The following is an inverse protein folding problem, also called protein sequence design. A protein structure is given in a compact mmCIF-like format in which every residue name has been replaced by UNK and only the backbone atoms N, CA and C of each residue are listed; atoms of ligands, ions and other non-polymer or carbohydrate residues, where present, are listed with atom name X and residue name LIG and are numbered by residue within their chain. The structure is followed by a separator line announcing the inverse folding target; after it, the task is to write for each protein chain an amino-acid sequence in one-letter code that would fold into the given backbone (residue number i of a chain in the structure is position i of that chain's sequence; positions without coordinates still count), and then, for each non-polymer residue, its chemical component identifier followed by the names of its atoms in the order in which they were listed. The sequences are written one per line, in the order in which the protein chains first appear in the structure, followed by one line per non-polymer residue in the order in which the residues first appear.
data_IF_835802801496
#
_entry.id   IF_835802801496
#
_cell.length_a   1.000
_cell.length_b   1.000
_cell.length_c   1.000
_cell.angle_alpha   90.00
_cell.angle_beta   90.00
_cell.angle_gamma   90.00
#
_symmetry.space_group_name_H-M   'P 1'
#
loop_
_entity.id
_entity.type
_entity.pdbx_description
1 polymer ?
#
# COMPACT_ATOMS: atom_id res chain seq x y z
N UNK A 1 -36.76 -10.57 67.41
CA UNK A 1 -36.65 -10.29 68.88
C UNK A 1 -35.67 -11.18 69.19
N UNK A 2 -34.26 -11.58 69.64
CA UNK A 2 -33.68 -10.76 69.99
C UNK A 2 -32.15 -11.24 69.49
N UNK A 3 -30.89 -10.49 69.38
CA UNK A 3 -29.95 -9.65 69.81
C UNK A 3 -29.01 -9.41 69.52
N UNK A 4 -28.38 -8.93 68.60
CA UNK A 4 -26.86 -8.43 68.03
C UNK A 4 -26.04 -8.02 69.17
N UNK A 5 -24.41 -8.71 69.01
CA UNK A 5 -23.39 -8.15 69.61
C UNK A 5 -22.71 -7.91 70.36
N UNK A 6 -21.10 -8.52 70.31
CA UNK A 6 -20.29 -8.33 71.61
C UNK A 6 -19.86 -7.24 72.28
N UNK A 7 -18.96 -7.72 73.13
CA UNK A 7 -17.72 -6.86 73.14
C UNK A 7 -16.15 -7.91 73.35
N UNK A 8 -15.39 -7.61 72.65
CA UNK A 8 -14.24 -6.60 73.06
C UNK A 8 -13.31 -7.01 74.57
N UNK A 9 -12.17 -7.52 74.24
CA UNK A 9 -10.84 -6.90 74.81
C UNK A 9 -9.76 -7.57 74.33
N UNK A 10 -8.59 -6.54 74.31
CA UNK A 10 -7.05 -7.00 73.70
C UNK A 10 -5.68 -7.34 74.71
N UNK A 11 -4.42 -6.68 74.63
CA UNK A 11 -3.49 -7.49 73.49
C UNK A 11 -2.23 -8.30 74.13
N UNK A 12 -1.05 -8.35 73.36
CA UNK A 12 -0.37 -9.04 73.67
C UNK A 12 0.94 -9.39 74.30
N UNK A 13 1.50 -10.71 73.92
CA UNK A 13 2.89 -10.54 73.24
C UNK A 13 3.85 -11.35 72.28
N UNK A 14 4.74 -10.36 71.93
CA UNK A 14 5.95 -10.81 70.63
C UNK A 14 6.98 -11.11 71.31
N UNK A 15 7.19 -12.05 70.71
CA UNK A 15 8.91 -13.12 70.48
C UNK A 15 8.06 -14.49 69.81
N UNK A 16 9.36 -15.21 68.43
CA UNK A 16 9.72 -14.91 68.36
C UNK A 16 10.40 -16.06 66.86
N UNK A 17 10.98 -15.38 65.29
CA UNK A 17 10.94 -15.71 64.54
C UNK A 17 12.11 -16.49 64.48
N UNK A 18 12.57 -17.98 63.64
CA UNK A 18 13.22 -17.47 62.15
C UNK A 18 12.67 -19.39 62.18
N UNK A 19 12.22 -19.01 60.30
CA UNK A 19 12.64 -19.21 58.94
C UNK A 19 11.74 -18.59 58.28
N UNK A 20 12.25 -18.04 57.05
CA UNK A 20 11.57 -17.39 55.92
C UNK A 20 11.29 -18.80 55.32
N UNK A 21 9.62 -18.92 54.20
CA UNK A 21 10.33 -18.90 53.18
C UNK A 21 8.81 -18.45 52.42
N UNK A 22 9.39 -17.84 51.26
CA UNK A 22 8.40 -17.22 49.97
C UNK A 22 7.08 -16.74 50.56
N UNK A 23 7.91 -15.12 50.31
CA UNK A 23 7.22 -13.98 49.77
C UNK A 23 6.69 -14.73 48.37
N UNK A 24 5.14 -14.89 47.86
CA UNK A 24 5.06 -14.92 46.34
C UNK A 24 3.54 -13.75 46.61
N UNK A 25 4.50 -12.71 46.42
CA UNK A 25 3.35 -11.36 45.95
C UNK A 25 3.57 -12.24 44.32
N UNK A 26 2.67 -12.47 43.94
CA UNK A 26 2.24 -12.44 41.92
C UNK A 26 2.23 -11.16 41.91
N UNK A 27 3.56 -10.28 41.69
CA UNK A 27 3.31 -8.84 40.79
C UNK A 27 2.96 -9.18 39.90
N UNK A 28 1.70 -8.34 39.29
CA UNK A 28 1.55 -7.98 38.40
C UNK A 28 2.28 -8.31 36.99
N UNK A 29 1.83 -9.50 36.26
CA UNK A 29 2.60 -9.70 34.71
C UNK A 29 2.07 -8.60 33.65
N UNK A 30 3.53 -8.47 33.50
CA UNK A 30 3.40 -7.43 32.24
C UNK A 30 3.80 -8.18 30.99
N UNK A 31 3.57 -7.73 29.82
CA UNK A 31 3.41 -8.22 28.95
C UNK A 31 4.76 -8.43 27.99
N UNK A 32 5.21 -9.94 27.77
CA UNK A 32 5.96 -10.41 27.20
C UNK A 32 6.07 -10.32 25.39
N UNK A 33 4.98 -10.42 25.31
CA UNK A 33 4.89 -10.25 23.60
C UNK A 33 5.65 -9.05 22.74
N UNK A 34 5.66 -7.48 23.73
CA UNK A 34 6.25 -6.35 23.05
C UNK A 34 7.66 -6.46 22.45
N UNK A 35 8.76 -7.12 23.46
CA UNK A 35 9.59 -7.08 23.09
C UNK A 35 10.24 -8.17 21.90
N UNK A 36 9.86 -9.24 21.65
CA UNK A 36 9.95 -10.38 20.37
C UNK A 36 9.47 -9.72 19.38
N UNK A 37 8.24 -8.90 19.56
CA UNK A 37 7.29 -8.51 18.37
C UNK A 37 8.42 -7.17 17.98
N UNK A 38 9.06 -6.32 18.73
CA UNK A 38 9.62 -5.52 18.10
C UNK A 38 11.02 -5.65 17.51
N UNK A 39 11.37 -6.75 18.27
CA UNK A 39 12.52 -7.39 16.89
C UNK A 39 12.46 -7.36 15.66
N UNK A 40 11.08 -8.54 15.86
CA UNK A 40 10.42 -9.09 14.12
C UNK A 40 10.27 -7.89 13.60
N UNK A 41 9.52 -6.92 14.13
CA UNK A 41 9.60 -5.86 13.30
C UNK A 41 11.10 -5.04 12.93
N UNK A 42 11.57 -5.26 13.23
CA UNK A 42 13.02 -4.32 13.37
C UNK A 42 13.78 -5.14 12.09
N UNK A 43 13.51 -6.49 12.08
CA UNK A 43 14.20 -7.22 11.20
C UNK A 43 13.43 -7.11 9.89
N UNK A 44 12.47 -7.34 10.03
CA UNK A 44 11.53 -6.86 8.81
C UNK A 44 11.89 -5.62 7.94
N UNK A 45 11.82 -4.48 9.07
CA UNK A 45 12.41 -2.76 8.40
C UNK A 45 13.37 -3.17 7.39
N UNK A 46 14.64 -3.88 8.28
CA UNK A 46 15.87 -3.65 7.99
C UNK A 46 15.92 -4.70 6.60
N UNK A 47 15.20 -5.79 5.78
CA UNK A 47 15.13 -6.81 5.06
C UNK A 47 14.36 -5.41 3.36
N UNK A 48 13.60 -4.90 4.12
CA UNK A 48 13.05 -3.57 3.11
C UNK A 48 13.66 -2.90 2.96
N UNK A 49 14.33 -2.42 4.15
CA UNK A 49 15.80 -1.13 4.00
C UNK A 49 16.58 -1.65 2.51
N UNK A 50 16.84 -3.13 3.27
CA UNK A 50 18.16 -3.37 1.87
C UNK A 50 17.75 -3.26 0.73
N UNK A 51 16.28 -3.85 0.50
CA UNK A 51 15.91 -3.94 -0.65
C UNK A 51 15.53 -2.67 -1.44
N UNK A 52 14.89 -2.15 -0.72
CA UNK A 52 14.95 -0.52 -1.22
C UNK A 52 16.06 0.29 -1.63
N UNK A 53 17.48 -0.04 -0.77
CA UNK A 53 18.43 0.68 -1.62
C UNK A 53 18.85 0.23 -2.36
N UNK A 54 19.00 -1.28 -2.88
CA UNK A 54 19.26 -1.91 -4.00
C UNK A 54 18.57 -1.42 -5.06
N UNK A 55 17.44 -1.43 -4.73
CA UNK A 55 16.19 -0.91 -6.06
C UNK A 55 16.75 0.23 -6.25
N UNK A 56 16.88 1.34 -5.41
CA UNK A 56 17.57 2.64 -5.39
C UNK A 56 18.14 2.67 -6.27
N UNK A 57 19.48 2.05 -5.82
CA UNK A 57 20.63 2.40 -6.71
C UNK A 57 20.48 2.26 -8.40
N UNK A 58 19.51 0.68 -8.37
CA UNK A 58 19.77 0.14 -9.97
C UNK A 58 18.48 1.13 -11.21
N UNK A 59 17.46 1.29 -10.11
CA UNK A 59 16.65 2.10 -10.38
C UNK A 59 16.91 3.80 -10.49
N UNK A 60 17.53 4.45 -10.24
CA UNK A 60 18.05 5.90 -10.63
C UNK A 60 18.58 5.84 -12.22
N UNK A 61 19.41 5.06 -12.27
CA UNK A 61 19.97 4.95 -13.65
C UNK A 61 19.12 4.65 -14.72
N UNK A 62 18.57 4.04 -14.67
CA UNK A 62 17.12 3.15 -15.89
C UNK A 62 16.18 4.49 -15.70
N UNK A 63 15.58 4.99 -14.11
CA UNK A 63 14.90 6.06 -14.52
C UNK A 63 15.22 7.66 -15.10
N UNK A 64 16.73 8.02 -15.46
CA UNK A 64 17.09 8.98 -15.93
C UNK A 64 17.34 8.97 -17.31
N UNK A 65 17.31 7.45 -17.89
CA UNK A 65 17.46 7.00 -19.21
C UNK A 65 15.75 7.36 -19.72
N UNK A 66 14.97 6.38 -18.89
CA UNK A 66 13.71 6.38 -19.57
C UNK A 66 12.95 7.66 -19.68
N UNK A 67 13.10 8.78 -18.17
CA UNK A 67 12.64 9.90 -18.23
C UNK A 67 13.25 10.80 -19.64
N UNK A 68 14.08 10.64 -19.98
CA UNK A 68 14.73 11.58 -21.66
C UNK A 68 13.31 11.44 -22.70
N UNK A 69 13.69 10.08 -22.57
CA UNK A 69 13.02 9.48 -23.47
C UNK A 69 11.24 9.49 -23.68
N UNK A 70 10.77 9.05 -22.13
CA UNK A 70 9.42 9.67 -21.54
C UNK A 70 8.83 10.79 -22.50
N UNK A 71 9.55 11.62 -21.87
CA UNK A 71 9.58 13.58 -21.68
C UNK A 71 9.14 13.83 -23.23
N UNK A 72 9.72 13.43 -24.38
CA UNK A 72 9.56 13.69 -25.40
C UNK A 72 8.65 13.09 -25.93
N UNK A 73 8.31 12.01 -26.07
CA UNK A 73 6.65 11.10 -26.45
C UNK A 73 5.62 11.38 -25.94
N UNK A 74 5.73 12.07 -24.54
CA UNK A 74 4.11 12.51 -23.57
C UNK A 74 4.32 13.72 -24.02
N UNK A 75 4.99 14.98 -24.27
CA UNK A 75 4.77 15.89 -24.71
C UNK A 75 3.78 16.34 -26.02
N UNK A 76 4.27 14.84 -26.61
CA UNK A 76 3.56 14.75 -28.14
C UNK A 76 2.37 14.74 -27.76
N UNK A 77 1.93 13.89 -26.90
CA UNK A 77 0.67 12.83 -27.43
C UNK A 77 0.05 13.17 -25.77
N UNK A 78 0.49 14.46 -25.12
CA UNK A 78 -0.53 14.93 -24.08
C UNK A 78 -1.84 15.76 -24.34
N UNK A 79 -1.93 16.46 -25.36
CA UNK A 79 -3.41 16.66 -25.78
C UNK A 79 -4.27 15.67 -25.77
N UNK A 80 -3.97 14.84 -26.99
CA UNK A 80 -4.89 13.48 -27.15
C UNK A 80 -4.89 12.56 -25.41
N UNK A 81 -4.00 13.05 -25.00
CA UNK A 81 -4.20 12.04 -23.45
C UNK A 81 -5.54 12.73 -22.08
N UNK A 82 -5.34 13.87 -22.49
CA UNK A 82 -6.06 15.41 -22.15
C UNK A 82 -7.60 14.64 -22.47
N UNK A 83 -7.49 15.13 -23.61
CA UNK A 83 -8.79 15.31 -24.74
C UNK A 83 -9.68 13.87 -23.90
N UNK A 84 -8.65 12.67 -24.13
CA UNK A 84 -9.33 11.31 -23.68
C UNK A 84 -9.58 11.26 -22.42
N UNK A 85 -9.48 11.85 -21.48
CA UNK A 85 -9.08 11.63 -20.09
C UNK A 85 -10.83 12.82 -19.89
N UNK A 86 -11.15 14.30 -20.44
CA UNK A 86 -12.36 15.01 -20.58
C UNK A 86 -13.38 13.93 -21.05
N UNK A 87 -13.20 13.25 -22.08
CA UNK A 87 -13.99 12.67 -22.86
C UNK A 87 -14.86 11.84 -22.03
N UNK A 88 -13.92 10.76 -21.47
CA UNK A 88 -14.22 9.96 -19.97
C UNK A 88 -14.73 10.52 -18.82
N UNK A 89 -14.33 11.76 -18.57
CA UNK A 89 -14.96 12.60 -17.27
C UNK A 89 -16.03 13.13 -17.88
N UNK A 90 -16.54 13.77 -18.52
CA UNK A 90 -18.24 13.95 -19.58
C UNK A 90 -18.71 12.67 -19.42
N UNK A 91 -18.33 11.23 -19.60
CA UNK A 91 -19.37 10.30 -20.22
C UNK A 91 -20.29 9.69 -18.45
N UNK A 92 -18.62 9.79 -17.72
CA UNK A 92 -18.82 9.35 -16.12
C UNK A 92 -19.79 10.55 -15.66
N UNK A 93 -20.01 11.35 -15.92
CA UNK A 93 -20.98 12.45 -15.38
C UNK A 93 -22.35 12.42 -16.35
N UNK A 94 -22.40 12.12 -17.85
CA UNK A 94 -23.55 11.62 -18.18
C UNK A 94 -24.35 10.84 -17.51
N UNK A 95 -23.52 9.83 -17.08
CA UNK A 95 -24.15 8.20 -16.65
C UNK A 95 -24.94 8.50 -15.43
N UNK A 96 -24.12 9.65 -15.03
CA UNK A 96 -24.95 10.01 -13.25
C UNK A 96 -25.86 10.85 -13.07
N UNK A 97 -26.10 11.40 -14.62
CA UNK A 97 -27.20 12.07 -14.41
C UNK A 97 -28.85 11.00 -14.86
N UNK A 98 -27.87 9.82 -15.53
CA UNK A 98 -29.08 8.62 -16.40
C UNK A 98 -29.32 7.88 -14.98
N UNK A 99 -28.93 8.09 -13.78
CA UNK A 99 -28.74 7.64 -12.58
C UNK A 99 -30.24 8.57 -12.03
N UNK A 100 -31.68 8.02 -11.82
CA UNK A 100 -32.40 8.82 -11.09
C UNK A 100 -32.11 9.33 -10.12
N UNK A 101 -32.97 9.94 -9.09
CA UNK A 101 -32.83 10.77 -8.28
C UNK A 101 -32.36 10.43 -6.58
N UNK A 102 -30.93 9.84 -6.68
CA UNK A 102 -30.49 9.08 -6.09
C UNK A 102 -28.97 10.11 -5.71
N UNK A 103 -29.18 11.27 -4.42
CA UNK A 103 -28.59 12.28 -4.20
C UNK A 103 -26.74 11.61 -4.47
N UNK A 104 -26.71 11.14 -3.44
CA UNK A 104 -25.47 10.33 -2.78
C UNK A 104 -24.61 9.88 -3.79
N UNK A 105 -25.78 8.84 -4.54
CA UNK A 105 -24.45 8.15 -6.30
C UNK A 105 -24.24 9.47 -7.24
N UNK A 106 -25.05 10.25 -7.66
CA UNK A 106 -25.18 11.58 -8.47
C UNK A 106 -24.15 11.71 -7.69
N UNK A 107 -23.94 12.06 -6.45
CA UNK A 107 -22.60 13.13 -6.02
C UNK A 107 -21.25 11.99 -6.08
N UNK A 108 -21.18 11.25 -5.96
CA UNK A 108 -20.15 10.45 -6.37
C UNK A 108 -19.52 10.47 -8.04
N UNK A 109 -20.50 10.37 -8.82
CA UNK A 109 -20.14 9.80 -10.09
C UNK A 109 -19.43 11.75 -10.53
N UNK A 110 -20.34 12.88 -10.08
CA UNK A 110 -19.81 13.83 -9.79
C UNK A 110 -18.49 14.39 -9.53
N UNK A 111 -17.97 13.88 -8.12
CA UNK A 111 -16.84 13.79 -7.46
C UNK A 111 -15.71 12.76 -8.48
N UNK A 112 -16.18 12.06 -8.98
CA UNK A 112 -14.98 11.14 -10.10
C UNK A 112 -15.16 12.02 -11.12
N UNK A 113 -16.18 12.58 -12.02
CA UNK A 113 -15.90 13.48 -13.22
C UNK A 113 -15.25 14.51 -12.67
N UNK A 114 -15.38 15.61 -11.85
CA UNK A 114 -14.47 16.52 -11.48
C UNK A 114 -12.92 15.81 -11.08
N UNK A 115 -12.62 14.53 -10.80
CA UNK A 115 -11.33 14.72 -10.27
C UNK A 115 -10.63 14.54 -11.85
N UNK A 116 -11.30 13.67 -13.02
CA UNK A 116 -10.80 13.03 -14.36
C UNK A 116 -10.67 14.75 -14.89
N UNK A 117 -11.86 15.57 -14.92
CA UNK A 117 -11.44 16.73 -15.27
C UNK A 117 -10.07 17.64 -15.02
N UNK A 118 -9.73 17.72 -13.68
CA UNK A 118 -8.77 18.34 -13.16
C UNK A 118 -7.65 17.21 -13.34
N UNK A 119 -7.78 16.15 -13.69
CA UNK A 119 -6.41 15.41 -14.16
C UNK A 119 -6.06 15.61 -15.66
N UNK A 120 -7.19 15.97 -16.66
CA UNK A 120 -7.47 16.19 -17.95
C UNK A 120 -6.14 17.57 -17.84
N UNK A 121 -6.79 18.69 -17.15
CA UNK A 121 -6.68 20.20 -17.04
C UNK A 121 -4.95 19.52 -16.64
N UNK A 122 -4.88 18.79 -16.13
CA UNK A 122 -3.18 18.56 -15.09
C UNK A 122 -2.15 18.11 -15.93
N UNK A 123 -2.65 17.00 -17.23
CA UNK A 123 -2.28 16.92 -18.13
C UNK A 123 -1.73 17.57 -19.24
N UNK A 124 -2.26 18.38 -19.39
CA UNK A 124 -2.27 18.94 -20.89
C UNK A 124 -1.41 20.67 -20.32
N UNK A 125 -1.29 21.10 -18.96
CA UNK A 125 -0.53 22.12 -18.62
C UNK A 125 0.71 21.88 -17.97
N UNK A 126 0.87 20.31 -17.76
CA UNK A 126 1.86 20.25 -17.00
C UNK A 126 3.18 19.47 -17.31
N UNK A 127 4.56 20.06 -17.29
CA UNK A 127 5.51 18.71 -17.46
C UNK A 127 5.48 17.55 -16.28
N UNK A 128 5.65 16.57 -17.22
CA UNK A 128 6.15 15.41 -16.16
C UNK A 128 7.33 15.63 -15.02
N UNK A 129 8.18 16.50 -15.39
CA UNK A 129 8.85 16.81 -14.33
C UNK A 129 7.95 17.71 -13.04
N UNK A 130 7.29 18.10 -12.88
CA UNK A 130 6.13 18.77 -11.96
C UNK A 130 5.68 17.64 -11.53
N UNK A 131 4.83 17.38 -12.29
CA UNK A 131 4.17 16.14 -11.66
C UNK A 131 4.72 14.91 -10.37
N UNK A 132 6.19 14.68 -10.60
CA UNK A 132 7.01 14.17 -10.12
C UNK A 132 6.65 14.54 -8.65
N UNK A 133 7.39 16.02 -8.54
CA UNK A 133 7.38 16.52 -7.11
C UNK A 133 5.82 16.76 -6.53
N UNK A 134 4.72 16.69 -7.18
CA UNK A 134 3.38 16.63 -6.97
C UNK A 134 2.74 14.89 -6.58
N UNK A 135 3.40 14.04 -7.19
CA UNK A 135 3.48 12.32 -6.40
C UNK A 135 4.10 12.50 -5.45
N UNK A 136 5.36 13.07 -5.05
CA UNK A 136 5.80 13.13 -4.07
C UNK A 136 5.17 13.36 -2.62
N UNK A 137 4.99 14.37 -3.01
CA UNK A 137 3.83 15.12 -1.92
C UNK A 137 2.47 14.22 -1.28
N UNK A 138 2.00 14.01 -2.12
CA UNK A 138 0.64 13.23 -2.22
C UNK A 138 1.23 11.46 -1.64
N UNK A 139 2.06 11.08 -2.14
CA UNK A 139 2.71 9.58 -1.66
C UNK A 139 2.77 9.91 -0.26
N UNK A 140 3.78 11.25 0.08
CA UNK A 140 3.48 11.29 2.12
C UNK A 140 2.56 11.90 2.60
N UNK A 141 1.27 11.91 2.11
CA UNK A 141 0.01 12.35 2.56
C UNK A 141 -0.89 11.61 2.40
N UNK A 142 -0.93 10.72 1.47
CA UNK A 142 -1.71 9.37 1.50
C UNK A 142 -1.14 7.83 1.40
N UNK A 143 -0.34 7.75 2.39
CA UNK A 143 0.36 6.31 2.09
C UNK A 143 -0.36 5.37 1.62
N UNK A 144 -2.06 4.72 2.46
CA UNK A 144 -2.40 4.02 1.93
C UNK A 144 -3.02 3.82 0.58
N UNK A 145 -3.25 5.22 0.05
CA UNK A 145 -3.64 5.18 -1.08
C UNK A 145 -2.80 4.82 -2.09
N UNK A 146 -1.38 5.20 -1.63
CA UNK A 146 -0.24 4.57 -2.74
C UNK A 146 0.26 3.21 -2.59
N UNK A 147 -0.02 2.62 -1.20
CA UNK A 147 0.34 0.96 -0.91
C UNK A 147 -1.08 0.40 -2.51
N UNK A 148 -1.96 0.37 -2.09
CA UNK A 148 -3.31 0.48 -2.88
C UNK A 148 -3.23 0.18 -4.76
N UNK A 149 -2.36 1.76 -4.80
CA UNK A 149 -2.25 2.34 -6.35
C UNK A 149 -1.09 1.23 -7.05
N UNK A 150 0.27 1.00 -6.27
CA UNK A 150 1.56 0.08 -6.50
C UNK A 150 0.81 -0.99 -6.43
N UNK A 151 0.00 -1.81 -5.78
CA UNK A 151 0.03 -3.07 -6.22
C UNK A 151 -1.68 -3.16 -7.27
N UNK A 152 -2.17 -2.28 -7.71
CA UNK A 152 -3.25 -2.25 -9.11
C UNK A 152 -1.72 -2.10 -10.19
N UNK A 153 -1.25 -1.37 -9.73
CA UNK A 153 -0.08 -0.88 -11.32
C UNK A 153 0.41 -1.87 -11.20
N UNK A 154 1.46 -2.66 -10.31
CA UNK A 154 1.77 -4.40 -10.36
C UNK A 154 1.22 -5.39 -10.93
N UNK A 155 -0.36 -5.02 -10.72
CA UNK A 155 -1.03 -6.33 -11.41
C UNK A 155 -0.92 -6.29 -12.89
N UNK A 156 -1.50 -4.71 -13.49
CA UNK A 156 -1.43 -4.01 -14.72
C UNK A 156 -0.35 -4.56 -15.60
N UNK A 157 0.84 -3.87 -15.35
CA UNK A 157 2.53 -4.75 -15.30
C UNK A 157 2.85 -5.93 -15.73
N UNK A 158 2.20 -6.69 -14.93
CA UNK A 158 2.59 -8.10 -14.48
C UNK A 158 1.49 -8.97 -15.71
N UNK A 159 0.39 -8.36 -15.76
CA UNK A 159 -0.39 -8.99 -16.70
C UNK A 159 -0.05 -8.42 -18.49
N UNK A 160 0.72 -7.23 -18.51
CA UNK A 160 1.36 -6.99 -19.91
C UNK A 160 2.45 -7.78 -20.22
N UNK A 161 2.86 -7.92 -19.69
CA UNK A 161 4.83 -8.97 -19.56
C UNK A 161 3.76 -10.14 -19.73
N UNK A 162 3.22 -10.52 -19.02
CA UNK A 162 2.70 -12.32 -19.52
C UNK A 162 1.80 -12.04 -21.02
N UNK A 163 1.47 -10.96 -21.24
CA UNK A 163 0.51 -10.93 -22.24
C UNK A 163 1.39 -10.98 -23.67
N UNK A 164 2.85 -10.28 -23.38
CA UNK A 164 3.53 -9.65 -24.42
C UNK A 164 4.70 -11.01 -24.82
N UNK A 165 4.42 -11.92 -23.51
CA UNK A 165 5.20 -13.57 -23.59
C UNK A 165 4.55 -14.35 -24.97
N UNK A 166 4.49 -13.98 -26.27
CA UNK A 166 4.32 -14.98 -27.32
C UNK A 166 5.10 -16.04 -27.17
N UNK A 167 4.67 -17.20 -26.96
CA UNK A 167 5.58 -18.53 -26.82
C UNK A 167 6.58 -18.67 -28.01
N UNK A 168 7.58 -18.70 -27.77
CA UNK A 168 8.51 -19.04 -28.60
C UNK A 168 8.19 -20.72 -29.69
N UNK A 169 7.69 -20.12 -30.52
CA UNK A 169 7.65 -21.47 -31.36
C UNK A 169 8.92 -22.52 -31.04
N UNK A 170 8.75 -23.34 -30.60
CA UNK A 170 9.59 -24.52 -30.73
C UNK A 170 10.00 -25.03 -31.99
N UNK A 171 11.38 -24.78 -32.69
CA UNK A 171 11.35 -25.46 -33.38
C UNK A 171 11.32 -26.71 -33.57
N UNK A 172 10.17 -27.97 -33.70
CA UNK A 172 10.16 -29.19 -33.45
C UNK A 172 11.00 -29.46 -34.83
N UNK A 173 12.12 -30.07 -33.93
CA UNK A 173 13.19 -30.70 -35.28
C UNK A 173 12.84 -31.62 -36.14
N UNK A 174 12.89 -31.24 -37.48
CA UNK A 174 13.07 -31.33 -38.62
C UNK A 174 14.34 -32.90 -38.06
N UNK A 175 14.54 -33.85 -38.31
CA UNK A 175 15.22 -35.13 -38.64
C UNK A 175 15.12 -36.19 -37.77
N UNK A 176 13.85 -36.77 -38.47
CA UNK A 176 14.03 -38.34 -38.33
C UNK A 176 13.29 -39.17 -39.43
N UNK A 177 13.18 -39.02 -39.91
CA UNK A 177 12.25 -39.17 -41.57
C UNK A 177 13.19 -39.39 -43.01
N UNK A 178 14.78 -39.38 -42.80
CA UNK A 178 15.80 -39.52 -44.10
C UNK A 178 16.87 -41.21 -43.92
N UNK A 179 16.08 -41.91 -42.85
CA UNK A 179 17.04 -42.90 -42.71
C UNK A 179 16.56 -44.27 -42.64
N UNK A 180 15.59 -45.33 -43.39
CA UNK A 180 15.63 -46.21 -43.72
C UNK A 180 14.87 -46.84 -44.90
N UNK A 181 15.85 -47.59 -45.40
CA UNK A 181 15.47 -48.40 -46.49
C UNK A 181 14.32 -48.97 -47.52
#
# INVERSE_FOLDING_TARGET
MAGNEFPQDTPKDTLADPLRETSHATAHEAPHGSADERAQWRALQGDVEGLADVAAERGRGLLDAARLQAQSYVEQRKSDAAQSVHDLAQTIRNSGRDLGDKPNVRAFFDSAADGLEQLGSSIERRSLGDFYNEAESFARRAPVAVAVGTFVAGLIAARFIKSSSLPPEAPEGDARDSFRA
#
